data_IF_509474308482
#
_entry.id   IF_509474308482
#
_cell.length_a   1.000
_cell.length_b   1.000
_cell.length_c   1.000
_cell.angle_alpha   90.00
_cell.angle_beta   90.00
_cell.angle_gamma   90.00
#
_symmetry.space_group_name_H-M   'P 1'
#
loop_
_entity.id
_entity.type
_entity.pdbx_description
1 polymer ?
#
# COMPACT_ATOMS: atom_id res chain seq x y z
N UNK A 1 0.66 -14.16 9.52
CA UNK A 1 1.67 -12.83 9.67
C UNK A 1 0.73 -11.89 8.15
N UNK A 2 0.14 -10.81 7.90
CA UNK A 2 0.25 -10.31 6.95
C UNK A 2 1.11 -9.78 6.40
N UNK A 3 1.20 -10.79 4.93
CA UNK A 3 2.30 -9.84 4.29
C UNK A 3 2.01 -9.10 2.96
N UNK A 4 2.20 -7.85 2.94
CA UNK A 4 1.61 -7.17 1.59
C UNK A 4 2.72 -7.48 0.94
N UNK A 5 2.18 -7.79 -0.41
CA UNK A 5 2.61 -7.78 -1.68
C UNK A 5 3.28 -6.59 -2.37
N UNK A 6 4.15 -6.44 -3.45
CA UNK A 6 4.63 -5.22 -3.38
C UNK A 6 3.68 -4.24 -4.44
N UNK A 7 2.58 -4.61 -5.18
CA UNK A 7 1.77 -3.93 -5.65
C UNK A 7 0.52 -2.89 -4.78
N UNK A 8 0.45 -4.18 -3.79
CA UNK A 8 -0.30 -3.62 -2.40
C UNK A 8 0.48 -2.43 -1.54
N UNK A 9 1.67 -2.86 -1.25
CA UNK A 9 2.69 -1.41 -0.67
C UNK A 9 2.67 -0.95 -1.04
N UNK A 10 2.58 -0.70 -2.57
CA UNK A 10 3.15 0.97 -3.68
C UNK A 10 1.16 1.74 -3.45
N UNK A 11 0.13 1.00 -3.91
CA UNK A 11 -1.19 1.22 -3.37
C UNK A 11 -1.32 2.08 -2.36
N UNK A 12 -0.64 1.24 -0.84
CA UNK A 12 -0.61 1.93 0.56
C UNK A 12 -0.20 3.39 0.26
N UNK A 13 1.41 3.48 0.01
CA UNK A 13 2.05 4.17 -0.48
C UNK A 13 1.61 5.25 -0.94
N UNK A 14 0.63 5.17 -2.64
CA UNK A 14 0.16 6.30 -2.84
C UNK A 14 -0.65 6.97 -2.30
N UNK A 15 -1.46 6.40 -1.84
CA UNK A 15 -2.67 6.47 -0.65
C UNK A 15 -2.41 7.51 0.64
N UNK A 16 -1.16 7.10 1.20
CA UNK A 16 -0.38 8.36 1.92
C UNK A 16 -0.48 9.62 2.08
N UNK A 17 -0.24 9.92 0.79
CA UNK A 17 0.26 11.41 0.14
C UNK A 17 -1.04 12.13 -0.03
N UNK A 18 -2.04 11.64 -0.79
CA UNK A 18 -3.31 12.19 -0.97
C UNK A 18 -4.55 11.33 -1.18
N UNK A 19 -5.67 12.10 -1.20
CA UNK A 19 -7.00 11.22 -1.32
C UNK A 19 -7.18 11.03 -2.58
N UNK A 20 -7.60 9.94 -2.92
CA UNK A 20 -7.50 9.91 -4.60
C UNK A 20 -9.20 8.91 -5.01
N UNK A 21 -9.90 9.37 -6.63
CA UNK A 21 -10.89 8.57 -7.08
C UNK A 21 -10.33 7.35 -7.32
N UNK A 22 -11.16 6.53 -7.14
CA UNK A 22 -10.54 4.88 -7.55
C UNK A 22 -10.04 5.40 -9.17
N UNK A 23 -10.33 6.14 -9.88
CA UNK A 23 -9.82 6.54 -11.33
C UNK A 23 -8.59 7.36 -11.48
N UNK A 24 -8.14 7.77 -10.49
CA UNK A 24 -6.77 8.76 -10.34
C UNK A 24 -5.72 7.28 -9.70
N UNK A 25 -6.23 6.30 -8.65
CA UNK A 25 -5.58 5.09 -8.17
C UNK A 25 -5.12 4.48 -9.48
N UNK A 26 -6.45 4.55 -10.30
CA UNK A 26 -5.72 3.60 -11.81
C UNK A 26 -5.00 4.09 -12.50
N UNK A 27 -4.93 5.43 -12.92
CA UNK A 27 -3.73 5.87 -13.64
C UNK A 27 -2.47 6.00 -12.86
N UNK A 28 -2.38 6.24 -11.36
CA UNK A 28 -1.04 6.37 -10.73
C UNK A 28 -0.52 5.08 -10.27
N UNK A 29 -1.58 4.00 -10.37
CA UNK A 29 -0.74 2.69 -9.37
C UNK A 29 -0.49 1.64 -11.12
N UNK A 30 -0.86 1.52 -12.03
CA UNK A 30 -0.59 0.17 -12.69
C UNK A 30 -0.93 0.85 -14.09
N UNK A 31 -1.57 1.58 -14.54
CA UNK A 31 -1.97 1.80 -15.90
C UNK A 31 -2.81 0.69 -16.88
N UNK A 32 -3.34 -0.21 -15.63
CA UNK A 32 -4.87 -1.42 -16.18
C UNK A 32 -5.04 -1.32 -14.98
N UNK A 33 -6.76 -1.06 -15.41
CA UNK A 33 -7.88 -0.59 -14.61
C UNK A 33 -8.39 -1.90 -14.22
N UNK A 34 -7.98 -2.90 -14.19
CA UNK A 34 -8.40 -4.45 -13.82
C UNK A 34 -7.60 -4.88 -12.82
N UNK A 35 -6.28 -4.86 -12.96
CA UNK A 35 -5.08 -4.68 -11.65
C UNK A 35 -5.20 -3.93 -10.76
N UNK A 36 -5.29 -2.42 -10.95
CA UNK A 36 -5.59 -1.77 -9.48
C UNK A 36 -7.36 -1.77 -9.06
N UNK A 37 -8.22 -2.25 -9.61
CA UNK A 37 -9.85 -2.76 -9.03
C UNK A 37 -9.19 -4.07 -8.34
N UNK A 38 -8.91 -4.99 -9.02
CA UNK A 38 -8.24 -6.26 -7.98
C UNK A 38 -7.67 -5.58 -6.82
N UNK A 39 -6.32 -5.22 -6.81
CA UNK A 39 -5.52 -4.42 -5.72
C UNK A 39 -6.35 -4.02 -4.40
N UNK A 40 -7.23 -3.19 -4.78
CA UNK A 40 -8.26 -1.93 -4.59
C UNK A 40 -9.39 -2.86 -3.56
N UNK A 41 -10.02 -4.02 -3.93
CA UNK A 41 -10.41 -5.02 -3.76
C UNK A 41 -9.97 -5.95 -2.52
N UNK A 42 -9.13 -6.13 -2.82
CA UNK A 42 -8.40 -7.29 -2.18
C UNK A 42 -8.36 -6.51 -0.73
N UNK A 43 -7.44 -4.96 -0.82
CA UNK A 43 -7.43 -4.14 0.42
C UNK A 43 -8.59 -3.74 0.98
N UNK A 44 -9.22 -3.68 0.51
CA UNK A 44 -10.46 -3.49 0.60
C UNK A 44 -11.01 -4.17 1.62
N UNK A 45 -11.34 -6.07 1.47
CA UNK A 45 -11.60 -7.45 1.67
C UNK A 45 -10.57 -7.83 3.33
N UNK A 46 -9.44 -7.13 3.58
CA UNK A 46 -8.36 -6.97 4.11
C UNK A 46 -8.63 -6.09 5.42
N UNK A 47 -9.45 -4.91 4.92
CA UNK A 47 -10.03 -3.70 5.88
C UNK A 47 -8.59 -2.71 6.16
N UNK A 48 -7.85 -2.65 5.19
CA UNK A 48 -6.69 -1.60 4.96
C UNK A 48 -7.06 -0.70 4.16
N UNK A 49 -7.80 -0.23 3.66
CA UNK A 49 -8.75 0.65 2.48
C UNK A 49 -9.86 0.60 2.35
N UNK A 50 -10.73 1.80 2.59
CA UNK A 50 -11.97 1.72 2.68
C UNK A 50 -12.49 3.35 1.31
N UNK A 51 -13.87 3.32 0.90
CA UNK A 51 -14.28 3.79 -0.12
C UNK A 51 -15.12 4.65 0.62
N UNK A 52 -14.58 6.25 1.02
CA UNK A 52 -15.51 7.26 1.59
C UNK A 52 -15.26 8.76 0.68
N UNK A 53 -16.91 8.82 0.31
CA UNK A 53 -17.44 10.27 -0.49
C UNK A 53 -16.50 9.52 -2.02
N UNK A 54 -16.88 8.61 -2.53
CA UNK A 54 -15.84 8.18 -3.78
C UNK A 54 -14.47 8.29 -3.74
N UNK A 55 -13.65 8.42 -3.10
CA UNK A 55 -12.53 8.36 -2.65
C UNK A 55 -11.70 7.27 -1.65
N UNK A 56 -10.79 6.93 -2.25
CA UNK A 56 -9.85 5.48 -1.88
C UNK A 56 -9.03 6.24 -0.76
N UNK A 57 -9.19 5.40 0.59
CA UNK A 57 -8.84 5.81 2.04
C UNK A 57 -7.98 4.98 2.95
N UNK A 58 -6.73 4.87 3.70
CA UNK A 58 -6.53 4.32 4.51
C UNK A 58 -7.06 4.19 5.32
N UNK A 59 -7.54 3.08 6.22
CA UNK A 59 -7.81 2.47 7.47
C UNK A 59 -6.86 2.55 8.59
N UNK A 60 -6.99 2.83 9.89
CA UNK A 60 -5.72 2.26 10.92
C UNK A 60 -5.14 1.44 10.43
N UNK A 61 -5.81 -0.02 9.93
CA UNK A 61 -5.27 -0.98 9.80
C UNK A 61 -4.31 -0.67 8.31
N UNK A 62 -4.47 -0.83 7.13
CA UNK A 62 -3.99 -0.12 6.53
C UNK A 62 -2.43 0.72 6.91
N UNK A 63 -2.38 1.86 7.71
CA UNK A 63 -1.42 2.74 8.11
C UNK A 63 -0.63 1.96 8.98
N UNK A 64 -0.73 1.01 9.51
CA UNK A 64 0.21 0.03 10.74
C UNK A 64 0.59 -0.60 9.62
N UNK A 65 -0.18 -1.37 8.92
CA UNK A 65 1.00 -2.45 7.85
C UNK A 65 1.63 -2.32 7.24
N UNK A 66 1.00 -0.81 6.67
CA UNK A 66 2.06 -0.12 5.57
C UNK A 66 3.77 0.22 6.64
N UNK A 67 3.27 0.98 7.53
CA UNK A 67 4.79 1.10 8.84
C UNK A 67 5.25 0.11 9.09
N UNK A 68 4.45 -1.20 9.16
CA UNK A 68 5.10 -2.27 9.73
C UNK A 68 6.23 -2.64 8.38
N UNK A 69 5.80 -2.91 7.48
CA UNK A 69 6.37 -3.08 6.15
C UNK A 69 7.85 -2.39 5.83
N UNK A 70 7.37 -0.69 5.72
CA UNK A 70 8.80 -0.17 5.71
C UNK A 70 9.47 -0.33 6.92
N UNK A 71 9.29 -0.14 8.14
CA UNK A 71 10.55 -0.37 8.97
C UNK A 71 11.13 -2.23 8.92
N UNK A 72 10.02 -2.98 8.00
CA UNK A 72 11.59 -3.90 7.89
C UNK A 72 12.13 -3.64 6.71
N UNK A 73 11.79 -3.21 5.55
CA UNK A 73 12.15 -2.70 4.23
C UNK A 73 13.74 -2.10 4.50
N UNK A 74 13.53 -1.43 5.60
CA UNK A 74 14.78 -0.47 6.38
C UNK A 74 15.40 -0.98 7.16
N UNK A 75 15.24 -2.19 7.72
CA UNK A 75 15.91 -2.84 8.48
C UNK A 75 17.01 -3.88 7.55
N UNK A 76 16.46 -4.27 6.35
CA UNK A 76 16.93 -5.33 5.36
C UNK A 76 18.54 -4.56 4.93
N UNK A 77 18.46 -3.27 5.27
CA UNK A 77 19.34 -1.97 4.29
C UNK A 77 20.13 -2.26 5.19
N UNK A 78 20.10 -1.97 6.67
CA UNK A 78 20.80 -1.92 8.09
C UNK A 78 21.85 -3.24 8.12
N UNK A 79 21.11 -4.31 8.16
CA UNK A 79 21.71 -5.75 8.22
C UNK A 79 22.95 -6.46 7.07
N UNK A 80 23.16 -5.34 5.53
CA UNK A 80 23.87 -5.13 4.83
C UNK A 80 25.35 -5.09 5.20
N UNK A 81 25.39 -3.45 5.75
CA UNK A 81 26.33 -2.78 5.90
C UNK A 81 26.92 -3.83 7.41
N UNK A 82 26.28 -3.82 8.81
CA UNK A 82 27.45 -4.36 9.75
C UNK A 82 28.01 -5.40 9.66
N UNK A 83 27.80 -6.26 8.21
CA UNK A 83 28.16 -7.42 7.85
C UNK A 83 29.46 -7.33 7.03
N UNK A 84 29.69 -5.54 6.20
CA UNK A 84 31.11 -5.55 5.83
C UNK A 84 31.98 -4.20 6.38
N UNK A 85 31.79 -4.91 7.72
CA UNK A 85 33.22 -3.95 8.52
C UNK A 85 34.17 -4.94 8.52
#
# INVERSE_FOLDING_TARGET
MLTLNNEEFNLLCLLKHRLFTPFEVIVNHSGSFEKASIVVDVLIERNMVEIIYGRVTMTAVGKEATKKEQIKRKATIFMILEVAE
#
